data_IF_133197115504
#
_entry.id   IF_133197115504
#
_cell.length_a   1.000
_cell.length_b   1.000
_cell.length_c   1.000
_cell.angle_alpha   90.00
_cell.angle_beta   90.00
_cell.angle_gamma   90.00
#
_symmetry.space_group_name_H-M   'P 1'
#
loop_
_entity.id
_entity.type
_entity.pdbx_description
1 polymer ?
#
# COMPACT_ATOMS: atom_id res chain seq x y z
N UNK A 1 4.05 7.09 -6.19
CA UNK A 1 4.33 7.71 -4.34
C UNK A 1 3.79 9.23 -4.39
N UNK A 2 3.16 9.24 -3.41
CA UNK A 2 2.00 10.68 -3.07
C UNK A 2 2.18 11.53 -3.13
N UNK A 3 3.92 11.78 -3.24
CA UNK A 3 4.58 12.96 -3.16
C UNK A 3 4.18 13.94 -2.00
N UNK A 4 4.00 13.69 -1.12
CA UNK A 4 3.61 13.73 0.56
C UNK A 4 4.71 13.22 1.69
N UNK A 5 5.41 14.17 1.86
CA UNK A 5 6.75 13.78 2.94
C UNK A 5 5.60 13.37 4.12
N UNK A 6 5.91 12.15 5.25
CA UNK A 6 5.15 11.94 6.19
C UNK A 6 5.39 12.51 7.45
N UNK A 7 4.90 13.30 8.43
CA UNK A 7 5.20 13.94 9.60
C UNK A 7 5.53 13.15 10.42
N UNK A 8 4.77 11.94 10.57
CA UNK A 8 5.06 10.50 11.86
C UNK A 8 5.34 9.30 10.69
N UNK A 9 6.23 7.92 11.42
CA UNK A 9 6.49 7.00 10.71
C UNK A 9 6.05 6.09 11.46
N UNK A 10 5.22 4.99 11.29
CA UNK A 10 5.10 4.04 12.95
C UNK A 10 5.32 2.92 12.03
N UNK A 11 6.07 1.68 13.26
CA UNK A 11 6.47 0.83 12.94
C UNK A 11 6.56 -0.36 13.75
N UNK A 12 7.11 -1.67 13.96
CA UNK A 12 7.24 -2.55 14.65
C UNK A 12 8.63 -2.63 15.83
N UNK A 13 9.70 -0.82 15.15
CA UNK A 13 10.27 -1.21 16.07
C UNK A 13 12.00 -1.78 16.24
N UNK A 14 11.90 -2.17 14.82
CA UNK A 14 12.77 -3.43 14.58
C UNK A 14 14.30 -1.95 14.30
N UNK A 15 15.53 -2.54 15.15
CA UNK A 15 16.82 -1.67 15.23
C UNK A 15 17.06 -1.46 13.35
N UNK A 16 16.83 -1.58 12.43
CA UNK A 16 16.83 -0.71 11.57
C UNK A 16 16.31 0.47 11.00
N UNK A 17 14.97 0.42 11.94
CA UNK A 17 13.58 1.03 11.07
C UNK A 17 14.88 2.74 10.77
N UNK A 18 15.64 3.22 12.50
CA UNK A 18 16.04 4.65 12.82
C UNK A 18 16.98 4.97 11.34
N UNK A 19 17.48 4.22 10.94
CA UNK A 19 18.43 4.33 9.99
C UNK A 19 17.97 4.09 8.96
N UNK A 20 16.96 3.51 8.44
CA UNK A 20 15.99 3.69 7.06
C UNK A 20 15.21 4.36 7.04
N UNK A 21 14.74 4.85 7.91
CA UNK A 21 13.85 6.60 7.87
C UNK A 21 14.19 7.86 7.86
N UNK A 22 15.75 7.86 8.63
CA UNK A 22 16.77 8.88 8.26
C UNK A 22 17.31 8.72 7.01
N UNK A 23 17.27 7.83 6.40
CA UNK A 23 18.22 7.31 4.66
C UNK A 23 17.03 8.03 3.73
N UNK A 24 15.96 7.47 3.96
CA UNK A 24 15.01 7.52 3.11
C UNK A 24 13.86 8.67 2.99
N UNK A 25 13.71 8.83 4.02
CA UNK A 25 12.68 10.52 4.55
C UNK A 25 12.92 11.35 5.69
N UNK A 26 14.21 11.64 5.51
CA UNK A 26 14.96 12.09 6.50
C UNK A 26 15.02 12.29 8.31
N UNK A 27 15.22 13.29 8.41
CA UNK A 27 15.42 13.26 10.17
C UNK A 27 14.38 14.08 10.89
N UNK A 28 13.46 14.23 10.25
CA UNK A 28 12.56 15.64 10.59
C UNK A 28 11.58 14.47 11.27
N UNK A 29 10.88 13.43 10.58
CA UNK A 29 9.89 12.60 10.76
C UNK A 29 9.98 11.82 12.05
N UNK A 30 9.15 11.96 12.54
CA UNK A 30 9.06 11.41 13.51
C UNK A 30 8.77 9.80 13.68
N UNK A 31 9.71 9.52 13.86
CA UNK A 31 9.43 7.86 14.33
C UNK A 31 8.88 7.13 15.70
N UNK A 32 7.78 6.40 15.84
CA UNK A 32 6.85 5.99 16.27
C UNK A 32 6.61 4.48 16.51
N UNK A 33 7.00 3.91 17.79
CA UNK A 33 6.37 2.62 17.65
C UNK A 33 5.36 2.47 18.65
N UNK A 34 4.20 1.37 17.87
CA UNK A 34 2.63 0.72 18.17
C UNK A 34 2.43 -0.43 18.06
N UNK A 35 2.28 -1.17 18.70
CA UNK A 35 1.55 -2.24 18.61
C UNK A 35 0.27 -2.37 18.02
N UNK A 36 -0.39 -1.74 18.54
CA UNK A 36 -1.75 -1.24 17.90
C UNK A 36 -1.83 -0.78 16.87
N UNK A 37 -1.28 0.22 16.74
CA UNK A 37 -1.47 0.91 15.16
C UNK A 37 -0.43 0.25 14.05
N UNK A 38 0.59 -0.50 14.49
CA UNK A 38 1.02 -1.91 13.18
C UNK A 38 -0.09 -2.72 13.05
N UNK A 39 -1.46 -2.99 13.79
CA UNK A 39 -2.43 -4.17 13.74
C UNK A 39 -2.84 -3.28 12.23
N UNK A 40 -2.97 -2.29 11.75
CA UNK A 40 -3.31 -1.76 10.74
C UNK A 40 -2.62 -1.72 9.42
N UNK A 41 -1.23 -1.99 9.30
CA UNK A 41 -0.58 -2.19 8.49
C UNK A 41 -0.74 -3.64 8.02
N UNK A 42 -0.66 -5.02 9.40
CA UNK A 42 -0.78 -6.26 8.96
C UNK A 42 -2.07 -6.33 8.45
N UNK A 43 -2.88 -5.93 9.10
CA UNK A 43 -4.50 -5.88 8.30
C UNK A 43 -4.52 -5.62 7.01
N UNK A 44 -3.38 -4.38 6.48
CA UNK A 44 -3.32 -4.18 5.01
C UNK A 44 -3.18 -5.73 4.56
N UNK A 45 -2.25 -5.83 4.28
CA UNK A 45 -0.79 -7.05 4.40
C UNK A 45 -1.88 -8.63 4.36
N UNK A 46 -2.79 -8.67 5.20
CA UNK A 46 -3.82 -9.90 4.79
C UNK A 46 -4.45 -10.12 3.58
N UNK A 47 -4.49 -9.10 2.42
CA UNK A 47 -5.42 -9.72 1.36
C UNK A 47 -4.47 -10.07 0.60
N UNK A 48 -2.58 -9.57 0.24
CA UNK A 48 -1.81 -9.88 -0.63
C UNK A 48 -1.43 -11.06 0.11
N UNK A 49 -1.05 -11.25 1.55
CA UNK A 49 -0.71 -12.62 1.85
C UNK A 49 -1.53 -13.80 1.45
N UNK A 50 -3.06 -13.31 1.61
CA UNK A 50 -3.75 -14.77 0.98
C UNK A 50 -3.76 -14.77 -0.59
N UNK A 51 -3.55 -13.72 -1.74
CA UNK A 51 -3.20 -14.42 -2.34
C UNK A 51 -1.99 -15.08 -2.52
N UNK A 52 -0.69 -14.61 -2.27
CA UNK A 52 0.40 -15.23 -2.95
C UNK A 52 0.92 -16.97 -1.16
N UNK A 53 0.06 -17.15 -0.37
CA UNK A 53 0.16 -18.17 0.38
C UNK A 53 -0.16 -19.47 -0.38
N UNK A 54 -1.22 -19.64 -1.22
CA UNK A 54 -1.68 -20.81 -2.00
C UNK A 54 -0.49 -21.40 -2.92
N UNK A 55 0.38 -20.21 -3.62
CA UNK A 55 1.44 -20.34 -4.33
C UNK A 55 2.53 -21.07 -4.20
N UNK A 56 2.91 -20.87 -2.20
CA UNK A 56 4.00 -21.38 -1.94
C UNK A 56 4.94 -20.19 -1.74
N UNK A 57 4.75 -19.27 -1.63
CA UNK A 57 5.72 -17.98 -2.05
C UNK A 57 6.18 -18.00 -3.55
N UNK A 58 7.40 -16.99 -3.54
CA UNK A 58 7.89 -16.76 -5.09
C UNK A 58 9.41 -17.32 -4.68
N UNK A 59 9.89 -17.85 -6.31
CA UNK A 59 11.07 -18.33 -5.94
C UNK A 59 11.70 -17.97 -6.70
N UNK A 60 11.77 -16.43 -6.99
CA UNK A 60 12.80 -15.58 -7.35
C UNK A 60 11.87 -14.08 -7.06
N UNK A 61 12.56 -12.80 -7.50
CA UNK A 61 12.86 -11.90 -6.98
C UNK A 61 11.75 -11.06 -7.96
N UNK A 62 11.87 -11.45 -9.46
CA UNK A 62 11.24 -10.62 -10.36
C UNK A 62 9.43 -11.36 -10.46
N UNK A 63 9.28 -12.56 -10.09
CA UNK A 63 7.86 -12.66 -9.57
C UNK A 63 7.58 -12.03 -8.55
N UNK A 64 7.83 -11.98 -7.71
CA UNK A 64 7.51 -11.46 -6.71
C UNK A 64 7.40 -9.67 -6.74
N UNK A 65 8.16 -9.00 -7.50
CA UNK A 65 8.24 -7.39 -8.02
C UNK A 65 7.12 -7.99 -9.11
N UNK A 66 6.70 -8.87 -10.43
CA UNK A 66 5.39 -9.08 -11.31
C UNK A 66 3.96 -9.03 -10.16
N UNK A 67 3.97 -9.80 -9.26
CA UNK A 67 2.81 -9.68 -8.06
C UNK A 67 2.78 -8.91 -7.64
N UNK A 68 3.51 -8.05 -7.05
CA UNK A 68 3.27 -6.92 -6.30
C UNK A 68 2.73 -5.87 -7.19
N UNK A 69 3.23 -5.71 -8.17
CA UNK A 69 2.90 -4.67 -9.13
C UNK A 69 1.43 -4.96 -9.89
N UNK A 70 1.44 -6.13 -9.86
CA UNK A 70 -0.23 -6.52 -10.11
C UNK A 70 -1.63 -6.54 -9.24
N UNK A 71 -0.94 -6.98 -8.16
CA UNK A 71 -1.77 -7.19 -7.47
C UNK A 71 -1.65 -6.28 -5.85
N UNK A 72 -0.56 -5.50 -5.47
CA UNK A 72 -0.55 -4.83 -4.79
C UNK A 72 -1.08 -3.01 -5.28
N UNK A 73 0.02 -2.80 -6.33
CA UNK A 73 0.02 -1.55 -6.63
C UNK A 73 -1.53 -1.15 -7.58
N UNK A 74 -1.96 -1.82 -8.36
CA UNK A 74 -3.26 -2.21 -9.28
C UNK A 74 -4.52 -1.96 -8.53
N UNK A 75 -4.41 -3.27 -7.07
CA UNK A 75 -5.09 -3.08 -6.40
C UNK A 75 -5.51 -1.56 -5.39
N UNK A 76 -4.28 -1.32 -5.09
CA UNK A 76 -4.50 0.40 -4.39
C UNK A 76 -4.84 1.34 -5.11
N UNK A 77 -4.11 1.22 -5.99
CA UNK A 77 -4.80 2.56 -7.39
C UNK A 77 -6.62 2.23 -7.42
N UNK A 78 -7.22 0.64 -7.80
CA UNK A 78 -8.62 0.55 -7.77
C UNK A 78 -8.86 1.02 -6.43
N UNK A 79 -8.75 0.80 -5.33
CA UNK A 79 -9.24 0.37 -4.28
C UNK A 79 -9.74 2.41 -3.75
N UNK A 80 -10.78 2.55 -3.38
CA UNK A 80 -11.30 4.56 -3.12
C UNK A 80 -10.44 4.12 -1.67
N UNK A 81 -9.64 5.21 -1.44
CA UNK A 81 -9.09 5.98 -0.24
C UNK A 81 -10.57 6.25 0.33
N UNK A 82 -10.62 5.50 1.82
CA UNK A 82 -11.90 5.82 2.73
C UNK A 82 -11.26 5.99 4.28
N UNK A 83 -12.13 6.59 5.19
CA UNK A 83 -11.62 6.79 6.66
C UNK A 83 -12.35 5.44 6.93
N UNK A 84 -12.38 4.54 8.20
CA UNK A 84 -12.89 3.46 8.67
C UNK A 84 -14.15 4.31 9.00
N UNK A 85 -15.17 3.99 9.44
CA UNK A 85 -16.78 3.87 9.20
C UNK A 85 -17.15 5.38 8.35
N UNK A 86 -16.42 5.03 7.46
CA UNK A 86 -16.83 6.35 6.28
C UNK A 86 -17.84 5.69 5.87
N UNK A 87 -18.70 6.07 5.47
CA UNK A 87 -20.14 5.43 4.46
C UNK A 87 -19.87 6.13 2.84
N UNK A 88 -19.59 5.51 2.15
CA UNK A 88 -19.56 5.72 0.61
C UNK A 88 -20.80 5.33 -0.26
N UNK A 89 -21.43 5.49 -0.68
CA UNK A 89 -22.33 4.77 -1.01
C UNK A 89 -21.94 3.84 -2.93
N UNK A 90 -22.76 2.71 -2.92
CA UNK A 90 -22.38 1.84 -4.04
C UNK A 90 -22.15 2.75 -5.13
N UNK A 91 -23.03 3.71 -5.56
CA UNK A 91 -22.88 4.56 -6.84
C UNK A 91 -21.35 5.23 -6.87
N UNK A 92 -21.43 5.99 -5.65
CA UNK A 92 -19.99 7.00 -5.52
C UNK A 92 -18.64 5.73 -5.57
N UNK A 93 -18.71 4.93 -4.74
CA UNK A 93 -17.49 3.56 -5.49
C UNK A 93 -17.25 3.39 -6.82
N UNK A 94 -18.79 3.13 -7.48
CA UNK A 94 -18.32 2.87 -9.22
C UNK A 94 -18.00 3.83 -9.89
N UNK A 95 -18.42 4.69 -9.59
CA UNK A 95 -17.94 5.90 -10.31
C UNK A 95 -16.43 6.14 -10.05
N UNK A 96 -15.67 6.44 -8.71
CA UNK A 96 -14.61 6.58 -8.40
C UNK A 96 -13.83 5.30 -9.20
N UNK A 97 -14.52 3.65 -9.11
CA UNK A 97 -13.70 2.76 -9.91
C UNK A 97 -13.87 3.05 -11.50
N UNK A 98 -14.73 3.39 -12.29
CA UNK A 98 -14.86 3.23 -13.51
C UNK A 98 -13.61 4.22 -13.92
N UNK A 99 -13.92 5.55 -13.45
CA UNK A 99 -12.83 6.63 -13.78
C UNK A 99 -11.67 6.50 -13.11
N UNK A 100 -11.09 5.53 -12.36
CA UNK A 100 -9.92 4.97 -11.84
C UNK A 100 -9.30 4.06 -12.94
N UNK A 101 -10.30 3.08 -13.55
CA UNK A 101 -10.21 1.33 -14.58
C UNK A 101 -9.76 2.63 -15.97
N UNK A 102 -10.14 3.91 -16.26
CA UNK A 102 -9.78 4.70 -17.57
C UNK A 102 -8.73 5.43 -17.41
N UNK A 103 -8.62 5.74 -16.26
CA UNK A 103 -7.28 6.15 -16.15
C UNK A 103 -5.94 5.36 -15.94
N UNK A 104 -5.97 4.09 -15.83
CA UNK A 104 -5.45 2.91 -15.96
C UNK A 104 -4.98 2.54 -17.30
N UNK A 105 -6.02 2.45 -17.85
CA UNK A 105 -5.96 1.69 -19.47
C UNK A 105 -5.03 2.84 -19.82
N UNK A 106 -5.22 4.48 -19.75
CA UNK A 106 -4.45 5.44 -20.22
C UNK A 106 -2.95 4.90 -19.75
N UNK A 107 -2.50 5.27 -18.76
CA UNK A 107 -1.60 5.11 -18.21
C UNK A 107 -0.80 3.74 -18.87
N UNK A 108 -1.29 2.56 -18.76
CA UNK A 108 -0.65 1.67 -20.23
C UNK A 108 -0.07 1.37 -21.04
N UNK A 109 -1.38 2.08 -21.94
CA UNK A 109 -1.05 2.85 -23.13
C UNK A 109 -0.16 3.51 -23.51
N UNK A 110 0.14 4.22 -22.64
CA UNK A 110 1.52 5.57 -22.30
C UNK A 110 2.69 5.00 -22.48
N UNK A 111 2.78 3.99 -21.59
CA UNK A 111 4.21 3.05 -21.53
C UNK A 111 4.33 2.02 -22.83
#
# INVERSE_FOLDING_TARGET
>A
VTQVEPEQVTTDGHTSYPRAIADELGTDVDHRTSQYKNNVIEQNHRGIKGRYRPMRGFKNFDAAQSFCRAFDEVRNFLRPASYINQNISLVRRRVIHVQRVAALRDLISAT
#
